data_IF_011641809945
#
_entry.id   IF_011641809945
#
_cell.length_a   1.000
_cell.length_b   1.000
_cell.length_c   1.000
_cell.angle_alpha   90.00
_cell.angle_beta   90.00
_cell.angle_gamma   90.00
#
_symmetry.space_group_name_H-M   'P 1'
#
loop_
_entity.id
_entity.type
_entity.pdbx_description
1 polymer ?
2 polymer ?
3 non-polymer ?
4 non-polymer ?
5 water ?
#
# COMPACT_ATOMS: atom_id res chain seq x y z
N UNK A 7 14.06 -10.12 -1.84
CA UNK A 7 13.87 -9.10 -2.90
C UNK A 7 13.68 -7.74 -2.24
N UNK A 8 14.60 -6.81 -2.53
CA UNK A 8 14.55 -5.47 -1.97
C UNK A 8 14.91 -4.46 -3.05
N UNK A 9 14.57 -3.21 -2.78
CA UNK A 9 14.93 -2.12 -3.68
C UNK A 9 16.43 -1.84 -3.43
N UNK A 10 17.18 -1.63 -4.51
CA UNK A 10 18.62 -1.35 -4.44
C UNK A 10 18.86 0.16 -4.41
N UNK A 11 17.78 0.93 -4.35
CA UNK A 11 17.80 2.39 -4.26
C UNK A 11 16.96 2.80 -3.07
N UNK A 12 17.31 3.93 -2.49
CA UNK A 12 16.61 4.48 -1.34
C UNK A 12 15.58 5.56 -1.66
N UNK A 13 15.74 6.32 -2.75
CA UNK A 13 14.71 7.33 -3.04
C UNK A 13 13.92 6.72 -4.19
N UNK A 14 12.64 6.48 -3.92
CA UNK A 14 11.77 5.85 -4.90
C UNK A 14 10.64 6.79 -5.21
N UNK A 15 10.16 6.71 -6.44
CA UNK A 15 9.05 7.54 -6.87
C UNK A 15 7.76 6.71 -6.92
N UNK A 16 6.65 7.40 -6.86
CA UNK A 16 5.34 6.80 -6.92
C UNK A 16 4.44 7.74 -7.70
N UNK A 17 3.45 7.14 -8.36
CA UNK A 17 2.45 7.83 -9.18
C UNK A 17 1.07 7.24 -8.91
N UNK A 18 0.09 8.09 -8.63
CA UNK A 18 -1.28 7.68 -8.45
C UNK A 18 -1.87 7.83 -9.87
N UNK A 19 -2.12 6.70 -10.55
CA UNK A 19 -2.63 6.70 -11.93
C UNK A 19 -4.10 7.07 -12.08
N UNK A 20 -4.94 6.75 -11.10
CA UNK A 20 -6.35 7.08 -11.14
C UNK A 20 -6.84 7.14 -9.72
N UNK A 21 -8.10 7.49 -9.55
CA UNK A 21 -8.68 7.67 -8.22
C UNK A 21 -9.97 6.92 -8.03
N UNK A 22 -10.40 6.84 -6.78
CA UNK A 22 -11.69 6.25 -6.47
C UNK A 22 -12.56 7.49 -6.21
N UNK A 23 -13.78 7.51 -6.76
CA UNK A 23 -14.75 8.60 -6.64
C UNK A 23 -15.32 8.73 -5.24
N UNK A 24 -15.09 7.72 -4.41
CA UNK A 24 -15.63 7.71 -3.06
C UNK A 24 -15.05 8.76 -2.11
N UNK A 25 -13.84 9.21 -2.42
CA UNK A 25 -13.14 10.20 -1.62
C UNK A 25 -12.71 11.28 -2.61
N UNK A 26 -12.39 12.46 -2.09
CA UNK A 26 -11.90 13.56 -2.92
C UNK A 26 -10.49 13.16 -3.38
N UNK A 27 -9.99 13.79 -4.45
CA UNK A 27 -8.64 13.46 -4.88
C UNK A 27 -7.62 13.83 -3.80
N UNK A 28 -7.89 14.90 -3.03
CA UNK A 28 -6.98 15.34 -1.98
C UNK A 28 -6.91 14.26 -0.88
N UNK A 29 -8.06 13.67 -0.56
CA UNK A 29 -8.11 12.62 0.45
C UNK A 29 -7.35 11.38 0.00
N UNK A 30 -7.50 10.99 -1.27
CA UNK A 30 -6.75 9.83 -1.75
C UNK A 30 -5.26 10.14 -1.67
N UNK A 31 -4.86 11.31 -2.13
CA UNK A 31 -3.44 11.66 -2.09
C UNK A 31 -2.87 11.67 -0.69
N UNK A 32 -3.64 12.21 0.24
CA UNK A 32 -3.26 12.29 1.66
C UNK A 32 -3.11 10.89 2.26
N UNK A 33 -4.09 10.02 2.01
CA UNK A 33 -4.03 8.64 2.49
C UNK A 33 -2.74 7.97 2.02
N UNK A 34 -2.42 8.13 0.73
CA UNK A 34 -1.22 7.52 0.14
C UNK A 34 0.10 8.09 0.71
N UNK A 35 0.19 9.42 0.76
CA UNK A 35 1.38 10.12 1.31
C UNK A 35 1.66 9.65 2.73
N UNK A 36 0.63 9.68 3.59
CA UNK A 36 0.76 9.24 4.98
C UNK A 36 1.16 7.79 5.15
N UNK A 37 0.66 6.92 4.26
CA UNK A 37 0.99 5.50 4.26
C UNK A 37 2.46 5.30 3.95
N UNK A 38 2.99 6.04 2.97
CA UNK A 38 4.42 5.94 2.65
C UNK A 38 5.31 6.45 3.81
N UNK A 39 4.89 7.54 4.45
CA UNK A 39 5.69 8.12 5.55
C UNK A 39 5.90 7.16 6.71
N UNK A 40 4.91 6.32 7.06
CA UNK A 40 5.05 5.31 8.15
C UNK A 40 6.27 4.44 7.93
N UNK A 41 6.48 3.98 6.70
CA UNK A 41 7.65 3.15 6.42
C UNK A 41 8.96 3.97 6.39
N UNK A 42 8.82 5.21 5.96
CA UNK A 42 9.93 6.15 5.83
C UNK A 42 10.58 6.44 7.18
N UNK A 43 9.76 6.68 8.20
CA UNK A 43 10.29 6.97 9.51
C UNK A 43 10.94 5.78 10.20
N UNK A 44 10.92 4.63 9.56
CA UNK A 44 11.48 3.43 10.16
C UNK A 44 12.53 2.81 9.29
N UNK A 45 12.82 3.43 8.15
CA UNK A 45 13.82 2.88 7.21
C UNK A 45 14.61 4.02 6.51
N UNK A 46 15.59 3.67 5.68
CA UNK A 46 16.32 4.75 5.00
C UNK A 46 15.60 5.22 3.71
N UNK A 47 14.42 4.67 3.44
CA UNK A 47 13.70 5.00 2.23
C UNK A 47 13.00 6.34 2.19
N UNK A 48 13.11 6.99 1.02
CA UNK A 48 12.47 8.29 0.76
C UNK A 48 11.58 8.18 -0.50
N UNK A 49 10.35 8.64 -0.38
CA UNK A 49 9.36 8.54 -1.45
C UNK A 49 9.00 9.88 -2.03
N UNK A 50 9.11 9.95 -3.34
CA UNK A 50 8.83 11.18 -4.04
C UNK A 50 7.66 10.98 -5.03
N UNK A 51 6.65 11.83 -4.95
CA UNK A 51 5.52 11.74 -5.84
C UNK A 51 5.77 12.41 -7.19
N UNK A 52 5.32 11.79 -8.27
CA UNK A 52 5.41 12.39 -9.61
C UNK A 52 4.00 12.32 -10.17
N UNK A 53 3.65 13.23 -11.07
CA UNK A 53 2.30 13.29 -11.62
C UNK A 53 2.06 12.56 -12.94
N UNK A 54 3.12 12.27 -13.66
CA UNK A 54 3.05 11.60 -14.94
C UNK A 54 4.40 10.96 -15.03
N UNK A 55 4.56 10.10 -16.01
CA UNK A 55 5.85 9.48 -16.17
C UNK A 55 5.95 8.14 -15.51
N UNK A 56 7.14 7.56 -15.60
CA UNK A 56 7.44 6.25 -15.05
C UNK A 56 7.94 6.34 -13.63
N UNK A 57 7.09 5.94 -12.68
CA UNK A 57 7.44 5.94 -11.27
C UNK A 57 7.78 4.50 -10.92
N UNK A 58 8.51 4.29 -9.82
CA UNK A 58 8.87 2.95 -9.39
C UNK A 58 7.59 2.21 -8.96
N UNK A 59 6.78 2.91 -8.18
CA UNK A 59 5.57 2.34 -7.67
C UNK A 59 4.36 3.01 -8.27
N UNK A 60 3.65 2.24 -9.10
CA UNK A 60 2.40 2.73 -9.65
C UNK A 60 1.27 2.31 -8.75
N UNK A 61 0.37 3.23 -8.48
CA UNK A 61 -0.78 2.96 -7.63
C UNK A 61 -2.06 3.11 -8.45
N UNK A 62 -2.99 2.16 -8.36
CA UNK A 62 -4.23 2.32 -9.14
C UNK A 62 -5.41 1.56 -8.59
N UNK A 63 -6.59 2.07 -8.89
CA UNK A 63 -7.85 1.45 -8.50
C UNK A 63 -8.37 0.73 -9.74
N UNK A 64 -8.45 -0.60 -9.65
CA UNK A 64 -8.94 -1.42 -10.76
C UNK A 64 -10.08 -2.36 -10.36
N UNK A 65 -10.91 -2.75 -11.35
CA UNK A 65 -12.03 -3.69 -11.13
C UNK A 65 -11.79 -5.00 -11.83
N UNK A 66 -12.17 -6.11 -11.17
CA UNK A 66 -12.08 -7.50 -11.71
C UNK A 66 -10.81 -7.75 -12.52
N UNK A 67 -10.93 -8.17 -13.78
CA UNK A 67 -9.78 -8.40 -14.66
C UNK A 67 -9.19 -7.03 -15.04
N UNK A 68 -7.89 -6.90 -14.85
CA UNK A 68 -7.23 -5.63 -15.10
C UNK A 68 -5.82 -5.78 -15.64
N UNK A 69 -5.64 -6.84 -16.43
CA UNK A 69 -4.38 -7.08 -17.11
C UNK A 69 -3.16 -7.70 -16.47
N UNK A 70 -3.21 -8.12 -15.20
CA UNK A 70 -2.04 -8.75 -14.54
C UNK A 70 -2.22 -10.20 -14.11
N UNK A 71 -3.36 -10.80 -14.48
CA UNK A 71 -3.65 -12.21 -14.15
C UNK A 71 -4.08 -12.53 -12.71
N UNK A 72 -4.36 -11.51 -11.93
CA UNK A 72 -4.86 -11.74 -10.60
C UNK A 72 -6.05 -10.83 -10.54
N UNK A 73 -7.20 -11.30 -11.01
CA UNK A 73 -8.40 -10.46 -10.98
C UNK A 73 -8.93 -10.15 -9.57
N UNK A 74 -9.55 -9.01 -9.43
CA UNK A 74 -10.17 -8.67 -8.17
C UNK A 74 -11.54 -9.37 -8.18
N UNK A 75 -12.21 -9.31 -7.04
CA UNK A 75 -13.43 -10.10 -6.82
C UNK A 75 -14.69 -9.39 -6.40
N UNK A 76 -14.83 -8.12 -6.76
CA UNK A 76 -16.01 -7.40 -6.37
C UNK A 76 -15.91 -7.00 -4.91
N UNK A 77 -17.01 -6.48 -4.34
CA UNK A 77 -17.09 -6.03 -2.94
C UNK A 77 -16.59 -7.09 -1.97
N UNK A 78 -15.86 -6.62 -0.96
CA UNK A 78 -15.19 -7.41 0.09
C UNK A 78 -14.23 -8.45 -0.47
N UNK A 79 -13.91 -9.48 0.30
CA UNK A 79 -12.98 -10.46 -0.18
C UNK A 79 -11.63 -9.78 -0.35
N UNK A 80 -10.95 -10.01 -1.48
CA UNK A 80 -9.66 -9.36 -1.80
C UNK A 80 -9.86 -7.81 -1.90
N UNK A 81 -9.07 -7.09 -1.11
CA UNK A 81 -9.13 -5.64 -1.04
C UNK A 81 -8.11 -4.96 -1.97
N UNK A 82 -6.93 -5.57 -2.07
CA UNK A 82 -5.79 -5.01 -2.83
C UNK A 82 -4.66 -5.99 -2.86
N UNK A 83 -3.78 -5.83 -3.83
CA UNK A 83 -2.58 -6.64 -3.90
C UNK A 83 -1.39 -5.78 -4.38
N UNK A 84 -0.18 -6.26 -4.13
CA UNK A 84 1.03 -5.53 -4.49
C UNK A 84 2.12 -6.48 -4.91
N UNK A 85 2.92 -6.01 -5.86
CA UNK A 85 4.04 -6.76 -6.40
C UNK A 85 5.32 -6.48 -5.61
N UNK A 86 6.13 -7.51 -5.46
CA UNK A 86 7.39 -7.42 -4.76
C UNK A 86 8.32 -6.44 -5.52
N UNK A 87 9.36 -5.92 -4.84
CA UNK A 87 10.29 -4.99 -5.51
C UNK A 87 10.81 -5.56 -6.85
N UNK A 88 10.81 -4.75 -7.90
CA UNK A 88 11.31 -5.25 -9.16
C UNK A 88 11.00 -4.20 -10.19
N UNK A 89 11.54 -4.36 -11.39
CA UNK A 89 11.28 -3.42 -12.48
C UNK A 89 9.87 -3.66 -13.05
N UNK A 90 9.38 -2.69 -13.78
CA UNK A 90 8.07 -2.84 -14.36
C UNK A 90 6.99 -2.92 -13.31
N UNK A 91 6.13 -3.93 -13.45
CA UNK A 91 4.99 -4.17 -12.56
C UNK A 91 5.49 -4.34 -11.12
N UNK A 92 6.79 -4.65 -10.96
CA UNK A 92 7.39 -4.80 -9.65
C UNK A 92 7.13 -3.59 -8.75
N UNK A 93 6.77 -3.86 -7.50
CA UNK A 93 6.45 -2.81 -6.54
C UNK A 93 5.10 -2.13 -6.69
N UNK A 94 4.38 -2.32 -7.80
CA UNK A 94 3.10 -1.65 -8.00
C UNK A 94 2.00 -2.17 -7.08
N UNK A 95 1.05 -1.30 -6.76
CA UNK A 95 -0.06 -1.65 -5.87
C UNK A 95 -1.43 -1.39 -6.49
N UNK A 96 -2.26 -2.44 -6.54
CA UNK A 96 -3.63 -2.27 -7.07
C UNK A 96 -4.68 -2.39 -6.00
N UNK A 97 -5.65 -1.50 -6.03
CA UNK A 97 -6.75 -1.48 -5.08
C UNK A 97 -8.05 -1.86 -5.78
N UNK A 98 -8.86 -2.65 -5.11
CA UNK A 98 -10.12 -3.06 -5.71
C UNK A 98 -11.06 -1.84 -5.81
N UNK A 99 -11.26 -1.38 -7.03
CA UNK A 99 -12.13 -0.23 -7.27
C UNK A 99 -13.59 -0.50 -6.81
N UNK A 100 -13.95 -1.77 -6.59
CA UNK A 100 -15.32 -2.10 -6.16
C UNK A 100 -15.60 -2.01 -4.64
N UNK A 101 -14.57 -1.73 -3.87
CA UNK A 101 -14.74 -1.60 -2.43
C UNK A 101 -15.22 -0.23 -2.06
N UNK A 102 -15.74 -0.14 -0.85
CA UNK A 102 -16.13 1.11 -0.28
C UNK A 102 -14.82 1.61 0.38
N UNK A 103 -14.26 2.70 -0.12
CA UNK A 103 -13.02 3.27 0.44
C UNK A 103 -13.34 4.52 1.26
N UNK A 104 -12.81 4.58 2.48
CA UNK A 104 -13.10 5.67 3.39
C UNK A 104 -11.86 6.17 4.05
N UNK A 105 -12.06 7.22 4.85
CA UNK A 105 -11.00 7.75 5.67
C UNK A 105 -11.54 7.81 7.11
N UNK A 106 -12.46 6.89 7.40
CA UNK A 106 -13.13 6.78 8.72
C UNK A 106 -12.92 5.38 9.32
N UNK A 107 -13.70 5.05 10.35
CA UNK A 107 -13.61 3.73 10.95
C UNK A 107 -14.44 2.72 10.12
N UNK A 108 -15.26 3.23 9.19
CA UNK A 108 -16.12 2.37 8.36
C UNK A 108 -15.27 1.58 7.41
N UNK A 109 -15.69 0.36 7.10
CA UNK A 109 -14.95 -0.50 6.18
C UNK A 109 -15.08 0.02 4.75
N UNK A 110 -13.96 0.30 4.08
CA UNK A 110 -12.62 0.13 4.63
C UNK A 110 -11.91 1.49 4.80
N UNK A 111 -10.68 1.47 5.30
CA UNK A 111 -9.95 2.70 5.50
C UNK A 111 -8.79 2.57 4.53
N UNK A 112 -8.77 3.46 3.53
CA UNK A 112 -7.75 3.46 2.47
C UNK A 112 -6.31 3.58 3.00
N UNK A 113 -6.08 4.44 4.01
CA UNK A 113 -4.75 4.63 4.57
C UNK A 113 -4.21 3.33 5.16
N UNK A 114 -5.02 2.64 5.97
CA UNK A 114 -4.54 1.36 6.55
C UNK A 114 -4.25 0.31 5.49
N UNK A 115 -5.14 0.21 4.51
CA UNK A 115 -4.92 -0.78 3.46
C UNK A 115 -3.71 -0.40 2.60
N UNK A 116 -3.57 0.89 2.27
CA UNK A 116 -2.42 1.31 1.47
C UNK A 116 -1.17 1.00 2.25
N UNK A 117 -1.17 1.32 3.54
CA UNK A 117 0.02 1.08 4.36
C UNK A 117 0.46 -0.38 4.29
N UNK A 118 -0.52 -1.28 4.35
CA UNK A 118 -0.27 -2.72 4.25
C UNK A 118 0.32 -3.08 2.87
N UNK A 119 -0.32 -2.60 1.82
CA UNK A 119 0.15 -2.90 0.47
C UNK A 119 1.59 -2.47 0.23
N UNK A 120 1.91 -1.26 0.71
CA UNK A 120 3.27 -0.72 0.57
C UNK A 120 4.30 -1.58 1.26
N UNK A 121 3.93 -2.25 2.37
CA UNK A 121 4.87 -3.17 3.00
C UNK A 121 5.26 -4.22 1.97
N UNK A 122 4.27 -4.69 1.20
CA UNK A 122 4.53 -5.69 0.18
C UNK A 122 5.43 -5.12 -0.94
N UNK A 123 5.07 -3.93 -1.41
CA UNK A 123 5.81 -3.22 -2.47
C UNK A 123 7.29 -3.06 -2.04
N UNK A 124 7.52 -2.96 -0.72
CA UNK A 124 8.87 -2.85 -0.16
C UNK A 124 9.55 -4.20 0.12
N UNK A 125 8.83 -5.31 -0.09
CA UNK A 125 9.46 -6.61 0.10
C UNK A 125 9.03 -7.43 1.33
N UNK A 126 8.08 -6.94 2.11
CA UNK A 126 7.62 -7.70 3.27
C UNK A 126 6.46 -8.63 2.87
N UNK A 127 6.39 -9.78 3.53
CA UNK A 127 5.27 -10.71 3.33
C UNK A 127 4.42 -10.58 4.60
N UNK A 128 3.35 -11.37 4.70
CA UNK A 128 2.49 -11.33 5.87
C UNK A 128 3.15 -11.74 7.20
N UNK A 129 2.64 -11.17 8.27
CA UNK A 129 3.10 -11.49 9.59
C UNK A 129 2.03 -12.40 10.24
N UNK A 130 2.48 -13.25 11.16
CA UNK A 130 1.57 -14.11 11.91
C UNK A 130 1.09 -13.35 13.17
N UNK A 131 1.76 -12.24 13.51
CA UNK A 131 1.41 -11.45 14.68
C UNK A 131 0.14 -10.67 14.40
N UNK A 132 -0.94 -10.94 15.16
CA UNK A 132 -2.24 -10.28 14.99
C UNK A 132 -2.27 -8.77 15.20
N UNK A 133 -1.24 -8.24 15.87
CA UNK A 133 -1.18 -6.79 16.09
C UNK A 133 -0.37 -6.09 15.00
N UNK A 134 0.28 -6.87 14.13
CA UNK A 134 1.10 -6.30 13.07
C UNK A 134 0.24 -5.72 11.93
N UNK A 135 0.73 -4.66 11.26
CA UNK A 135 0.02 -4.07 10.10
C UNK A 135 0.04 -5.11 8.94
N UNK A 136 1.12 -5.89 8.87
CA UNK A 136 1.27 -6.91 7.87
C UNK A 136 0.50 -8.23 8.13
N UNK A 137 -0.38 -8.25 9.14
CA UNK A 137 -1.21 -9.44 9.41
C UNK A 137 -2.11 -9.59 8.14
N UNK A 138 -2.40 -10.84 7.70
CA UNK A 138 -3.21 -11.00 6.50
C UNK A 138 -4.56 -10.39 6.42
N UNK A 139 -5.28 -10.28 7.53
CA UNK A 139 -6.62 -9.75 7.47
C UNK A 139 -6.76 -8.39 8.04
N UNK A 140 -7.57 -7.61 7.36
CA UNK A 140 -7.82 -6.25 7.73
C UNK A 140 -8.54 -6.06 9.07
N UNK A 141 -8.07 -5.08 9.84
CA UNK A 141 -8.68 -4.71 11.11
C UNK A 141 -8.43 -3.23 11.25
N UNK A 142 -9.45 -2.50 11.65
CA UNK A 142 -9.31 -1.07 11.86
C UNK A 142 -8.55 -0.77 13.14
N UNK A 143 -7.77 0.29 13.10
CA UNK A 143 -7.00 0.78 14.24
C UNK A 143 -7.03 2.28 14.10
N UNK A 144 -7.08 3.02 15.20
CA UNK A 144 -7.11 4.48 15.10
C UNK A 144 -6.01 4.99 14.18
N UNK A 145 -6.40 5.84 13.23
CA UNK A 145 -5.45 6.36 12.25
C UNK A 145 -4.89 7.75 12.55
N UNK A 146 -5.58 8.50 13.42
CA UNK A 146 -5.26 9.90 13.78
C UNK A 146 -3.81 10.30 14.00
N UNK A 147 -3.06 9.40 14.62
CA UNK A 147 -1.66 9.61 14.93
C UNK A 147 -1.06 8.19 14.91
N UNK A 148 -1.41 7.44 13.87
CA UNK A 148 -0.93 6.07 13.73
C UNK A 148 0.60 5.92 13.62
N UNK A 149 1.15 4.88 14.24
CA UNK A 149 2.58 4.61 14.14
C UNK A 149 2.66 3.15 13.75
N UNK A 150 3.75 2.76 13.11
CA UNK A 150 3.97 1.39 12.69
C UNK A 150 4.13 0.46 13.91
N UNK A 151 3.44 -0.70 13.92
CA UNK A 151 3.62 -1.59 15.09
C UNK A 151 5.06 -2.10 15.12
N UNK A 152 5.53 -2.49 16.30
CA UNK A 152 6.89 -2.97 16.43
C UNK A 152 7.27 -4.15 15.58
N UNK A 153 6.32 -5.05 15.31
CA UNK A 153 6.64 -6.20 14.49
C UNK A 153 7.04 -5.77 13.07
N UNK A 154 6.32 -4.76 12.57
CA UNK A 154 6.56 -4.26 11.21
C UNK A 154 7.87 -3.51 11.09
N UNK A 155 8.23 -2.78 12.15
CA UNK A 155 9.51 -2.06 12.23
C UNK A 155 10.62 -3.12 12.13
N UNK A 156 10.50 -4.19 12.93
CA UNK A 156 11.49 -5.27 12.86
C UNK A 156 11.64 -5.77 11.44
N UNK A 157 10.48 -5.85 10.76
CA UNK A 157 10.38 -6.31 9.38
C UNK A 157 11.15 -5.51 8.33
N UNK A 158 10.89 -4.20 8.21
CA UNK A 158 11.64 -3.38 7.23
C UNK A 158 13.06 -3.22 7.73
N UNK A 159 13.27 -3.17 9.04
CA UNK A 159 14.65 -3.01 9.49
C UNK A 159 15.47 -4.21 9.11
N UNK A 160 14.86 -5.40 9.09
CA UNK A 160 15.62 -6.59 8.72
C UNK A 160 15.97 -6.58 7.25
N UNK A 161 15.19 -5.88 6.44
CA UNK A 161 15.48 -5.84 5.00
C UNK A 161 16.45 -4.72 4.58
N UNK A 162 16.18 -3.52 5.07
CA UNK A 162 16.96 -2.34 4.76
C UNK A 162 17.83 -2.02 5.98
N UNK A 163 17.41 -1.06 6.77
CA UNK A 163 18.16 -0.69 7.95
C UNK A 163 17.75 0.72 8.34
N UNK B 1 1.25 -11.46 -7.51
CA UNK B 1 1.32 -10.35 -6.54
C UNK B 1 0.83 -10.87 -5.18
N UNK B 2 1.23 -10.19 -4.12
CA UNK B 2 0.85 -10.54 -2.77
C UNK B 2 -0.45 -9.85 -2.40
N UNK B 3 -1.47 -10.63 -2.02
CA UNK B 3 -2.73 -10.04 -1.57
C UNK B 3 -2.45 -9.34 -0.24
N UNK B 4 -2.86 -8.09 -0.07
X LIG C 1 6.96 -0.72 -10.74
X LIG D 1 -12.82 -7.25 -3.37
X LIG E 1 -3.50 -6.18 -10.10
X LIG F 1 -1.29 -8.46 2.18
#
# INVERSE_FOLDING_TARGET
MLTPGNPKWERTNLTYRIRNYTPQLSEAEVERAIKDAFELWSVASPLIFTRISQGEADINIAFYQRDHGDNSPFDGPNGILAHAFQPGQGIGGDAHFDAEETWTNTSANYNLFLVAAHEFGHSLGLAHSSDPGALMYPNYAFRETSNYSLPQDDIDGIQAIYG
PLGX
CA CA
CA CA
ZN ZN
ZN ZN
#
